data_IF_703943399084
#
_entry.id   IF_703943399084
#
_cell.length_a   1.000
_cell.length_b   1.000
_cell.length_c   1.000
_cell.angle_alpha   90.00
_cell.angle_beta   90.00
_cell.angle_gamma   90.00
#
_symmetry.space_group_name_H-M   'P 1'
#
loop_
_entity.id
_entity.type
_entity.pdbx_description
1 polymer ?
#
# COMPACT_ATOMS: atom_id res chain seq x y z
N UNK A 1 22.78 -48.42 -2.60
CA UNK A 1 22.13 -47.71 -1.81
C UNK A 1 22.44 -45.91 -1.75
N UNK A 2 21.95 -45.23 -2.66
CA UNK A 2 22.20 -43.98 -2.78
C UNK A 2 21.49 -43.50 -1.76
N UNK A 3 22.11 -41.98 -1.11
CA UNK A 3 21.32 -41.43 0.14
C UNK A 3 20.97 -40.31 -0.30
N UNK A 4 19.67 -40.45 -0.56
CA UNK A 4 18.99 -39.33 -1.02
C UNK A 4 18.47 -37.86 -0.05
N UNK A 5 19.25 -37.41 -0.06
CA UNK A 5 19.45 -35.38 0.54
C UNK A 5 18.06 -35.05 -0.04
N UNK A 6 17.82 -34.95 1.49
CA UNK A 6 16.62 -34.15 1.09
C UNK A 6 16.78 -32.54 1.25
N UNK A 7 16.64 -31.99 0.29
CA UNK A 7 16.23 -30.78 -0.11
C UNK A 7 15.30 -30.33 0.53
N UNK A 8 15.70 -29.31 1.70
CA UNK A 8 15.04 -28.25 2.46
C UNK A 8 14.29 -27.91 2.09
N UNK A 9 12.89 -26.96 1.74
CA UNK A 9 12.39 -26.45 1.30
C UNK A 9 12.44 -24.96 1.75
N UNK A 10 12.97 -23.69 1.44
CA UNK A 10 13.18 -22.68 1.93
C UNK A 10 11.71 -22.18 1.69
N UNK A 11 11.35 -21.30 3.08
CA UNK A 11 10.05 -21.10 3.21
C UNK A 11 10.29 -19.62 2.87
N UNK A 12 10.22 -18.96 1.54
CA UNK A 12 10.14 -17.54 1.16
C UNK A 12 8.73 -16.26 1.74
N UNK A 13 9.26 -15.54 2.61
CA UNK A 13 7.62 -14.56 2.73
C UNK A 13 8.22 -13.60 1.58
N UNK A 14 7.20 -13.59 0.58
CA UNK A 14 6.97 -12.41 0.13
C UNK A 14 7.02 -10.90 0.67
N UNK A 15 8.14 -9.88 0.14
CA UNK A 15 7.67 -9.08 0.42
C UNK A 15 7.14 -7.59 -0.75
N UNK A 16 6.12 -6.41 -0.35
CA UNK A 16 5.46 -5.95 -1.24
C UNK A 16 6.65 -4.45 -0.89
N UNK A 17 7.49 -3.84 -1.87
CA UNK A 17 7.83 -2.26 -1.98
C UNK A 17 7.20 -1.91 -2.58
N UNK A 18 7.16 -0.58 -2.73
CA UNK A 18 6.14 0.89 -3.40
C UNK A 18 7.28 1.74 -3.53
N UNK A 19 7.96 2.12 -4.83
CA UNK A 19 8.55 3.13 -5.36
C UNK A 19 7.34 4.20 -4.70
N UNK A 20 7.49 5.03 -3.84
CA UNK A 20 6.59 5.98 -3.32
C UNK A 20 6.99 7.29 -4.43
N UNK A 21 6.66 7.42 -5.78
CA UNK A 21 6.31 8.58 -6.58
C UNK A 21 5.46 9.71 -5.61
N UNK A 22 6.49 10.64 -5.44
CA UNK A 22 5.26 11.91 -4.43
C UNK A 22 3.97 12.08 -4.66
N UNK A 23 2.95 12.45 -3.46
CA UNK A 23 1.89 12.47 -3.17
C UNK A 23 1.17 13.23 -4.28
N UNK A 24 0.15 13.03 -4.32
CA UNK A 24 -0.42 13.38 -5.38
C UNK A 24 -0.27 15.05 -5.94
N UNK A 25 -0.03 15.31 -7.85
CA UNK A 25 0.25 16.57 -8.08
C UNK A 25 -0.59 17.56 -7.55
N UNK A 26 -1.77 17.24 -6.74
CA UNK A 26 -2.54 18.85 -6.41
C UNK A 26 -1.52 18.78 -4.55
N UNK A 27 -0.97 17.77 -4.21
CA UNK A 27 -0.79 18.12 -2.46
C UNK A 27 0.80 18.48 -2.08
N UNK A 28 1.76 18.96 -2.84
CA UNK A 28 3.11 19.37 -2.42
C UNK A 28 3.69 20.06 -4.09
N UNK A 29 4.57 20.65 -3.91
CA UNK A 29 5.14 21.39 -5.23
C UNK A 29 6.18 19.96 -5.89
N UNK A 30 6.26 20.31 -7.14
CA UNK A 30 6.95 19.17 -7.70
C UNK A 30 8.67 19.29 -7.31
N UNK A 31 9.29 17.89 -7.08
CA UNK A 31 10.29 17.50 -7.12
C UNK A 31 11.11 16.77 -8.12
N UNK A 32 11.45 17.90 -9.06
CA UNK A 32 12.40 18.29 -10.06
C UNK A 32 13.85 17.50 -10.16
N UNK A 33 13.92 16.88 -8.72
CA UNK A 33 15.20 15.88 -8.89
C UNK A 33 15.09 14.83 -8.20
N UNK A 34 14.25 13.77 -8.24
CA UNK A 34 14.35 12.81 -8.05
C UNK A 34 15.13 11.62 -8.56
N UNK A 35 16.30 11.45 -8.37
CA UNK A 35 17.43 10.87 -9.00
C UNK A 35 17.13 9.25 -9.06
N UNK A 36 17.06 8.54 -9.96
CA UNK A 36 17.03 7.22 -9.87
C UNK A 36 17.67 6.15 -9.25
N UNK A 37 18.99 6.99 -8.89
CA UNK A 37 20.32 6.28 -8.65
C UNK A 37 20.49 6.41 -6.98
N UNK A 38 19.38 7.16 -6.16
CA UNK A 38 19.19 7.18 -4.43
C UNK A 38 18.37 6.25 -4.34
N UNK A 39 18.69 4.89 -3.52
CA UNK A 39 17.67 3.59 -2.85
C UNK A 39 17.94 4.57 -1.16
N UNK A 40 16.45 5.01 -1.21
CA UNK A 40 16.50 4.94 0.93
C UNK A 40 15.55 3.91 1.03
N UNK A 41 16.15 3.04 1.91
CA UNK A 41 14.76 1.93 2.46
C UNK A 41 14.76 2.67 3.76
N UNK A 42 13.58 2.98 4.31
CA UNK A 42 12.94 3.30 5.72
C UNK A 42 11.97 1.96 6.60
N UNK A 43 12.73 1.25 7.38
CA UNK A 43 11.51 0.12 7.97
C UNK A 43 11.66 1.10 9.35
N UNK A 44 10.07 0.39 9.28
CA UNK A 44 9.59 0.60 10.41
C UNK A 44 9.15 -0.33 11.57
N UNK A 45 9.53 -0.15 12.77
CA UNK A 45 9.38 -1.01 13.84
C UNK A 45 9.05 -0.04 14.96
N UNK A 46 7.38 -0.73 16.06
CA UNK A 46 7.03 -0.55 17.19
C UNK A 46 7.35 -1.20 18.13
N UNK A 47 7.63 -0.75 19.06
CA UNK A 47 7.59 -2.16 20.05
C UNK A 47 6.50 -2.32 20.61
N UNK A 48 5.36 -3.35 20.17
CA UNK A 48 4.26 -3.67 20.63
C UNK A 48 3.10 -3.36 21.45
N UNK A 49 2.94 -1.89 21.60
CA UNK A 49 2.02 -1.13 21.70
C UNK A 49 1.25 -0.50 20.44
N UNK A 50 0.44 -0.26 20.30
CA UNK A 50 -0.51 0.53 19.10
C UNK A 50 -0.14 1.77 19.04
N UNK A 51 0.62 1.93 18.55
CA UNK A 51 1.04 3.53 18.15
C UNK A 51 0.12 4.21 17.27
N UNK A 52 -1.04 4.29 18.21
CA UNK A 52 -1.85 5.38 18.35
C UNK A 52 -1.64 6.51 17.52
N UNK A 53 -1.68 6.88 16.53
CA UNK A 53 -1.19 8.16 15.31
C UNK A 53 -2.60 9.07 16.35
N UNK A 54 -1.15 10.05 16.82
CA UNK A 54 -2.32 11.26 17.55
C UNK A 54 -2.18 12.23 17.14
N UNK A 55 -1.51 12.55 15.66
CA UNK A 55 -1.95 13.72 14.63
C UNK A 55 -2.36 13.42 13.30
N UNK A 56 -3.85 12.49 12.93
CA UNK A 56 -4.27 13.48 12.14
C UNK A 56 -5.11 14.07 13.13
N UNK A 57 -5.23 15.60 12.63
CA UNK A 57 -5.78 16.40 13.14
C UNK A 57 -7.51 16.11 13.00
N UNK A 58 -8.21 16.63 14.25
CA UNK A 58 -9.57 16.29 14.28
C UNK A 58 -10.49 16.19 12.94
N UNK A 59 -10.54 15.77 12.62
CA UNK A 59 -11.47 15.14 11.36
C UNK A 59 -11.25 16.12 9.69
N UNK A 60 -10.19 16.38 9.83
CA UNK A 60 -9.74 16.89 8.57
C UNK A 60 -7.58 16.78 7.92
N UNK A 61 -8.13 16.43 6.47
CA UNK A 61 -6.96 16.18 5.88
C UNK A 61 -6.59 18.32 5.26
N UNK A 62 -4.86 18.24 5.36
CA UNK A 62 -5.17 19.61 4.61
C UNK A 62 -4.27 19.60 3.41
N UNK A 63 -4.76 20.40 2.36
CA UNK A 63 -3.90 20.87 1.20
C UNK A 63 -3.06 21.99 0.62
N UNK A 64 -2.68 22.24 -0.18
CA UNK A 64 -2.68 23.87 -0.78
C UNK A 64 -4.18 24.73 -0.99
N UNK A 65 -4.93 23.96 -0.95
CA UNK A 65 -6.22 24.40 -1.30
C UNK A 65 -6.96 24.57 0.19
N UNK A 66 -6.83 24.06 0.68
CA UNK A 66 -7.83 24.13 2.29
C UNK A 66 -7.71 23.08 2.94
N UNK A 67 -8.27 22.98 4.15
CA UNK A 67 -8.46 21.80 5.09
C UNK A 67 -9.91 21.01 4.41
N UNK A 68 -9.80 19.69 4.49
CA UNK A 68 -10.88 18.44 3.90
C UNK A 68 -11.48 17.42 5.18
N UNK A 69 -12.35 17.05 5.54
CA UNK A 69 -12.63 16.44 6.27
C UNK A 69 -12.12 15.15 5.96
N UNK A 70 -11.61 14.25 7.40
CA UNK A 70 -11.39 12.89 6.43
C UNK A 70 -11.59 12.17 6.02
N UNK A 71 -12.70 11.94 6.35
CA UNK A 71 -14.06 11.06 5.33
C UNK A 71 -14.23 11.33 4.05
N UNK A 72 -13.77 12.30 3.37
CA UNK A 72 -14.01 13.00 2.17
C UNK A 72 -12.88 12.60 1.44
N UNK A 73 -11.59 12.61 1.89
CA UNK A 73 -10.51 12.50 1.06
C UNK A 73 -10.92 11.29 -0.40
N UNK A 74 -11.19 11.14 -0.03
CA UNK A 74 -11.45 10.12 -1.65
C UNK A 74 -11.83 10.65 -2.68
N UNK A 75 -13.19 11.65 -1.92
CA UNK A 75 -14.22 12.48 -2.92
C UNK A 75 -13.31 13.86 -3.44
N UNK A 76 -12.78 14.22 -2.50
CA UNK A 76 -11.65 15.21 -2.52
C UNK A 76 -10.68 15.39 -3.49
N UNK A 77 -9.76 13.59 -3.70
CA UNK A 77 -8.79 13.91 -4.49
C UNK A 77 -9.70 12.90 -5.91
N UNK A 78 -10.49 12.37 -6.28
CA UNK A 78 -11.03 12.05 -7.40
C UNK A 78 -12.02 12.69 -7.83
N UNK A 79 -12.83 13.46 -6.98
CA UNK A 79 -13.77 14.70 -7.39
C UNK A 79 -15.21 13.66 -7.46
N UNK A 80 -15.22 12.53 -7.08
CA UNK A 80 -16.42 11.42 -6.86
C UNK A 80 -16.14 10.95 -5.62
N UNK A 81 -17.54 10.38 -5.04
CA UNK A 81 -17.77 9.67 -3.92
C UNK A 81 -17.54 8.05 -4.22
N UNK A 82 -17.13 7.13 -3.66
CA UNK A 82 -16.85 5.86 -3.58
C UNK A 82 -18.23 4.91 -2.94
N UNK A 83 -18.84 4.99 -3.90
CA UNK A 83 -20.18 4.49 -3.64
C UNK A 83 -20.14 3.22 -3.09
N UNK A 84 -20.03 2.63 -2.02
CA UNK A 84 -19.66 0.96 -1.69
C UNK A 84 -20.82 -0.35 -2.07
N UNK A 85 -22.37 0.92 -2.00
CA UNK A 85 -23.28 -0.55 -2.97
C UNK A 85 -22.67 -0.72 -4.10
N UNK A 86 -22.14 0.17 -4.92
CA UNK A 86 -22.00 -0.11 -6.40
C UNK A 86 -20.71 0.72 -6.99
N UNK A 87 -19.45 -0.20 -7.00
CA UNK A 87 -18.47 0.57 -7.16
C UNK A 87 -18.46 0.70 -8.28
N UNK A 88 -19.07 0.49 -9.18
CA UNK A 88 -19.20 0.86 -10.59
C UNK A 88 -18.57 2.08 -11.22
N UNK A 89 -19.09 3.55 -10.21
CA UNK A 89 -18.65 4.51 -9.98
C UNK A 89 -16.90 4.86 -9.84
N UNK A 90 -16.19 3.83 -9.86
CA UNK A 90 -14.91 3.96 -9.70
C UNK A 90 -14.76 3.50 -10.99
N UNK A 91 -15.13 2.47 -11.65
CA UNK A 91 -14.47 2.05 -13.15
C UNK A 91 -15.35 2.90 -14.37
N UNK A 92 -16.40 4.00 -13.54
CA UNK A 92 -16.74 4.89 -14.73
C UNK A 92 -15.85 6.00 -15.10
N UNK A 93 -15.54 6.74 -13.77
CA UNK A 93 -14.66 7.78 -13.56
C UNK A 93 -13.08 7.78 -13.81
N UNK A 94 -12.59 6.73 -13.36
CA UNK A 94 -11.45 6.41 -13.85
C UNK A 94 -10.64 5.51 -14.32
N UNK A 95 -9.59 6.09 -15.53
CA UNK A 95 -8.74 5.71 -16.25
C UNK A 95 -7.39 5.10 -15.91
N UNK A 96 -7.15 4.21 -16.03
CA UNK A 96 -5.86 3.53 -15.80
C UNK A 96 -5.04 3.54 -16.88
N UNK A 97 -3.84 4.27 -17.32
CA UNK A 97 -2.74 4.14 -18.42
C UNK A 97 -1.29 3.71 -17.73
N UNK A 98 -0.55 2.96 -18.38
CA UNK A 98 0.92 3.28 -18.17
C UNK A 98 1.62 4.41 -18.55
N UNK A 99 2.70 5.24 -17.93
CA UNK A 99 3.62 6.22 -18.40
C UNK A 99 4.55 5.54 -18.82
N UNK A 100 4.89 6.08 -20.48
CA UNK A 100 5.84 5.76 -21.30
C UNK A 100 7.19 6.22 -20.91
N UNK A 101 7.77 6.09 -19.53
CA UNK A 101 8.88 6.73 -19.01
C UNK A 101 9.11 5.43 -18.71
N UNK A 102 9.22 5.42 -16.87
CA UNK A 102 9.46 4.54 -15.82
C UNK A 102 8.69 2.72 -15.97
N UNK A 103 7.88 2.81 -17.13
CA UNK A 103 6.43 2.25 -16.49
C UNK A 103 5.73 2.17 -15.32
N UNK A 104 5.42 3.03 -14.49
CA UNK A 104 4.90 3.55 -13.55
C UNK A 104 3.15 3.67 -14.57
N UNK A 105 2.18 3.09 -13.29
CA UNK A 105 0.96 3.33 -13.04
C UNK A 105 0.76 4.81 -13.22
N UNK A 106 -0.48 5.29 -13.97
CA UNK A 106 -1.11 6.70 -13.89
C UNK A 106 -2.61 6.78 -14.48
N UNK A 107 -3.16 6.79 -13.16
CA UNK A 107 -4.49 6.91 -12.80
C UNK A 107 -4.97 8.35 -12.62
N UNK A 108 -5.97 8.66 -13.83
CA UNK A 108 -6.70 9.69 -14.16
C UNK A 108 -8.05 9.61 -14.02
N UNK A 109 -9.00 10.99 -12.75
CA UNK A 109 -10.40 11.01 -12.70
C UNK A 109 -10.46 11.91 -13.74
N UNK A 110 -11.64 11.30 -14.62
CA UNK A 110 -12.80 12.33 -15.63
C UNK A 110 -13.87 12.71 -14.49
N UNK A 111 -13.99 12.86 -13.23
CA UNK A 111 -14.89 13.29 -12.62
C UNK A 111 -14.22 15.09 -12.42
N UNK A 112 -13.19 15.08 -11.66
CA UNK A 112 -12.38 16.25 -11.58
C UNK A 112 -11.22 16.46 -12.53
N UNK A 113 -10.47 15.80 -13.74
CA UNK A 113 -9.22 15.88 -14.51
C UNK A 113 -8.51 15.96 -13.97
N UNK A 114 -8.52 15.35 -12.67
CA UNK A 114 -6.88 15.30 -12.28
C UNK A 114 -6.19 13.94 -12.40
N UNK A 115 -4.90 13.87 -12.24
CA UNK A 115 -4.16 13.02 -13.15
C UNK A 115 -3.13 12.85 -11.98
N UNK A 116 -2.42 11.27 -11.43
CA UNK A 116 -2.14 10.93 -10.36
C UNK A 116 -1.17 9.80 -10.88
N UNK A 117 0.28 9.73 -9.77
CA UNK A 117 1.39 8.38 -10.44
C UNK A 117 0.67 7.73 -9.71
N UNK A 118 0.73 5.97 -9.62
CA UNK A 118 0.67 4.98 -8.67
C UNK A 118 1.74 4.46 -8.50
N UNK A 119 2.61 4.46 -9.02
CA UNK A 119 4.02 4.09 -9.07
C UNK A 119 3.72 2.43 -9.98
N UNK A 120 4.22 1.91 -9.42
CA UNK A 120 4.71 0.35 -10.12
C UNK A 120 4.33 -0.80 -8.73
N UNK A 121 3.45 -1.75 -9.05
CA UNK A 121 3.28 -2.83 -8.63
C UNK A 121 4.22 -4.13 -8.74
N UNK A 122 4.90 -4.79 -8.03
CA UNK A 122 5.41 -5.93 -7.99
C UNK A 122 5.47 -6.63 -6.92
N UNK A 123 4.85 -8.17 -7.35
CA UNK A 123 4.93 -9.20 -6.08
C UNK A 123 5.93 -10.07 -6.29
N UNK A 124 6.50 -10.21 -5.12
CA UNK A 124 8.48 -10.80 -5.43
C UNK A 124 8.35 -11.79 -4.67
N UNK A 125 8.89 -12.90 -4.73
CA UNK A 125 9.85 -13.68 -3.98
C UNK A 125 11.16 -13.42 -3.63
N UNK A 126 11.59 -14.25 -2.76
CA UNK A 126 13.01 -14.20 -1.92
C UNK A 126 14.00 -14.29 -3.57
N UNK A 127 13.34 -15.66 -3.98
CA UNK A 127 14.48 -15.74 -5.45
C UNK A 127 14.47 -14.42 -6.30
N UNK A 128 13.36 -13.93 -6.46
CA UNK A 128 12.90 -12.66 -7.86
C UNK A 128 14.28 -11.73 -7.77
N UNK A 129 14.69 -11.27 -6.25
CA UNK A 129 15.59 -10.41 -5.83
C UNK A 129 16.79 -10.19 -6.27
N UNK A 130 17.42 -11.26 -6.13
CA UNK A 130 18.71 -11.87 -7.44
C UNK A 130 18.91 -11.18 -8.19
N UNK A 131 17.66 -10.90 -9.45
CA UNK A 131 17.94 -10.73 -10.47
C UNK A 131 17.50 -8.81 -10.68
N UNK A 132 17.36 -8.34 -9.49
CA UNK A 132 17.23 -6.83 -9.38
C UNK A 132 18.72 -6.14 -9.50
N UNK A 133 18.64 -4.87 -10.22
CA UNK A 133 19.89 -4.60 -11.12
C UNK A 133 20.03 -2.79 -9.56
N UNK A 134 21.47 -3.82 -9.34
CA UNK A 134 21.84 -3.01 -8.06
C UNK A 134 21.58 -1.54 -8.76
N UNK A 135 20.99 -0.44 -7.50
CA UNK A 135 20.66 1.04 -7.72
C UNK A 135 21.71 1.80 -7.58
N UNK A 136 22.93 1.64 -7.38
CA UNK A 136 23.96 2.69 -6.66
C UNK A 136 23.96 2.62 -5.14
N UNK A 137 24.98 3.22 -4.66
CA UNK A 137 24.72 2.86 -2.86
C UNK A 137 23.75 3.86 -1.93
N UNK A 138 22.63 3.15 -1.49
CA UNK A 138 21.52 3.58 -0.88
C UNK A 138 21.92 3.46 0.35
N UNK A 139 20.74 3.97 1.79
CA UNK A 139 21.10 4.00 2.97
C UNK A 139 19.40 3.41 3.49
N UNK A 140 19.65 2.58 4.48
CA UNK A 140 19.10 1.81 5.27
C UNK A 140 18.79 2.60 6.70
N UNK A 141 17.27 3.19 6.41
CA UNK A 141 17.06 3.67 7.88
C UNK A 141 16.08 2.98 8.69
N UNK A 142 16.87 2.49 10.21
CA UNK A 142 15.13 2.14 10.54
C UNK A 142 14.74 3.66 11.76
N UNK A 143 13.93 3.77 11.45
CA UNK A 143 12.57 4.64 12.05
C UNK A 143 12.02 4.20 13.69
N UNK A 144 12.33 4.48 14.82
CA UNK A 144 11.97 3.73 15.90
C UNK A 144 11.26 4.83 16.93
N UNK A 145 9.87 4.65 16.87
CA UNK A 145 9.43 5.44 18.02
C UNK A 145 9.30 5.25 19.01
N UNK A 146 9.27 5.52 20.25
CA UNK A 146 9.01 5.19 21.59
C UNK A 146 7.23 5.41 22.23
N UNK A 147 6.52 4.07 21.19
CA UNK A 147 4.98 4.36 21.40
C UNK A 147 4.56 5.92 21.27
N UNK A 148 3.61 6.00 22.26
CA UNK A 148 2.56 7.40 22.88
C UNK A 148 3.33 8.45 23.19
N UNK A 149 4.71 7.54 23.66
CA UNK A 149 5.89 8.52 24.67
C UNK A 149 6.64 9.47 23.43
N UNK A 150 6.76 9.39 22.42
CA UNK A 150 7.30 9.82 21.03
C UNK A 150 7.26 11.58 21.12
N UNK A 151 8.61 11.97 21.09
CA UNK A 151 8.77 13.41 21.31
C UNK A 151 8.52 14.05 19.90
N UNK A 152 8.92 13.45 18.92
CA UNK A 152 9.00 14.08 17.39
C UNK A 152 8.18 13.09 16.60
N UNK A 153 6.46 13.45 17.45
CA UNK A 153 5.50 11.94 16.26
C UNK A 153 5.70 12.28 14.84
N UNK A 154 6.13 14.01 14.42
CA UNK A 154 6.41 13.87 12.61
C UNK A 154 7.26 12.99 12.25
N UNK A 155 8.34 13.15 12.93
CA UNK A 155 9.72 12.02 12.61
C UNK A 155 9.40 10.61 12.29
N UNK A 156 8.25 10.30 13.22
CA UNK A 156 7.83 8.96 13.44
C UNK A 156 6.78 8.96 12.97
N UNK A 157 5.98 9.83 11.89
CA UNK A 157 4.81 9.56 11.43
C UNK A 157 4.77 9.28 10.29
N UNK A 158 4.20 7.69 9.43
CA UNK A 158 4.71 7.45 7.54
C UNK A 158 4.01 8.20 7.00
N UNK A 159 2.89 9.13 7.16
CA UNK A 159 2.10 9.81 6.24
C UNK A 159 2.45 11.15 6.07
N UNK A 160 3.54 12.30 6.86
CA UNK A 160 4.35 13.10 7.78
C UNK A 160 6.06 12.55 6.55
N UNK A 161 6.30 11.34 6.68
CA UNK A 161 7.57 11.01 6.25
C UNK A 161 7.11 10.67 4.91
N UNK A 162 6.26 10.24 4.41
CA UNK A 162 6.13 10.13 2.93
C UNK A 162 5.40 11.55 2.47
N UNK A 163 5.12 12.30 3.24
CA UNK A 163 4.85 13.75 2.56
C UNK A 163 6.39 14.67 2.38
N UNK A 164 7.27 13.92 3.52
CA UNK A 164 8.36 14.96 3.42
C UNK A 164 9.30 15.10 2.15
N UNK A 165 9.65 16.21 0.74
CA UNK A 165 10.42 15.79 -0.18
C UNK A 165 11.40 14.92 0.52
N UNK A 166 12.09 15.75 1.51
CA UNK A 166 13.67 15.01 1.33
C UNK A 166 13.80 13.42 1.10
N UNK A 167 12.44 12.56 1.54
CA UNK A 167 12.30 11.22 1.18
C UNK A 167 11.60 10.75 -0.15
N UNK A 168 11.73 11.58 -0.99
CA UNK A 168 11.10 12.04 -2.40
C UNK A 168 12.32 10.69 -2.91
N UNK A 169 11.42 9.17 -3.50
CA UNK A 169 12.42 8.00 -4.13
C UNK A 169 12.29 7.30 -3.50
N UNK A 170 12.28 7.20 -1.83
CA UNK A 170 12.54 6.23 -0.39
C UNK A 170 11.26 5.17 -1.00
N UNK A 171 11.48 3.90 -0.43
CA UNK A 171 10.61 2.82 -0.54
C UNK A 171 10.43 2.69 1.57
N UNK A 172 9.42 2.70 1.43
CA UNK A 172 8.66 2.75 2.85
C UNK A 172 8.45 1.49 3.12
N UNK A 173 8.65 0.38 3.81
CA UNK A 173 8.48 -0.81 4.50
C UNK A 173 7.40 -0.78 5.89
N UNK A 174 6.34 -1.33 5.30
CA UNK A 174 5.13 -1.47 6.10
C UNK A 174 4.40 -2.93 6.03
N UNK A 175 3.92 -3.01 7.15
CA UNK A 175 3.16 -4.48 7.41
C UNK A 175 2.20 -4.11 6.99
N UNK A 176 1.93 -5.37 5.91
CA UNK A 176 0.25 -5.26 4.87
C UNK A 176 0.04 -6.76 4.99
N UNK A 177 -1.25 -7.06 4.73
CA UNK A 177 -1.92 -8.12 4.51
C UNK A 177 -1.58 -8.90 3.18
N UNK A 178 -1.38 -10.25 2.95
CA UNK A 178 -1.12 -10.91 2.09
C UNK A 178 -2.00 -11.06 0.53
N UNK A 179 -3.14 -9.86 0.58
CA UNK A 179 -3.28 -9.64 -0.79
C UNK A 179 -3.22 -7.64 -0.91
N UNK A 180 -2.08 -7.40 -0.15
CA UNK A 180 -1.61 -6.08 -0.06
C UNK A 180 -2.77 -4.76 0.11
N UNK A 181 -3.84 -5.13 0.62
CA UNK A 181 -5.02 -4.33 1.00
C UNK A 181 -4.78 -3.82 2.85
N UNK A 182 -5.24 -3.11 3.46
CA UNK A 182 -5.59 -2.89 4.58
C UNK A 182 -6.65 -2.61 5.14
N UNK A 183 -7.26 -3.87 5.44
CA UNK A 183 -9.01 -4.22 5.67
C UNK A 183 -8.96 -3.72 7.40
N UNK A 184 -10.14 -2.95 7.63
CA UNK A 184 -10.51 -2.70 9.03
C UNK A 184 -10.31 -3.47 9.59
N UNK A 185 -11.69 -4.61 9.32
CA UNK A 185 -12.02 -5.31 10.05
C UNK A 185 -12.02 -6.81 9.25
N UNK A 186 -11.96 -7.78 10.15
CA UNK A 186 -12.01 -9.14 9.49
C UNK A 186 -13.03 -10.03 8.58
N UNK A 187 -13.91 -9.27 8.64
CA UNK A 187 -15.53 -9.13 7.66
C UNK A 187 -15.32 -8.18 6.44
N UNK A 188 -14.53 -7.24 6.23
CA UNK A 188 -13.91 -6.34 4.91
C UNK A 188 -13.55 -7.39 3.75
N UNK A 189 -13.31 -7.10 2.93
CA UNK A 189 -12.79 -7.57 1.53
C UNK A 189 -12.93 -6.09 0.89
N UNK A 190 -12.29 -5.97 -0.51
CA UNK A 190 -11.91 -5.60 -1.47
C UNK A 190 -13.70 -4.58 -2.10
N UNK A 191 -15.02 -5.59 -1.43
CA UNK A 191 -16.26 -4.44 -1.84
C UNK A 191 -16.51 -3.42 -0.85
N UNK A 192 -15.73 -3.63 0.18
CA UNK A 192 -16.18 -2.64 1.69
C UNK A 192 -15.34 -1.14 0.98
N UNK A 193 -14.61 -1.22 0.08
CA UNK A 193 -14.02 -0.10 -0.55
C UNK A 193 -12.62 0.60 -0.23
N UNK A 194 -12.07 1.52 -0.26
CA UNK A 194 -10.91 2.15 0.19
C UNK A 194 -10.92 3.38 1.22
N UNK A 195 -12.33 3.96 0.52
CA UNK A 195 -12.95 5.09 1.55
C UNK A 195 -12.88 4.99 3.48
N UNK A 196 -13.15 4.28 3.79
CA UNK A 196 -13.31 3.84 5.08
C UNK A 196 -11.55 3.27 5.41
N UNK A 197 -10.99 3.63 4.82
CA UNK A 197 -9.63 2.92 5.58
C UNK A 197 -9.23 4.58 6.38
N UNK A 198 -9.49 5.40 6.68
CA UNK A 198 -9.51 6.53 7.22
C UNK A 198 -9.64 6.38 9.10
N UNK A 199 -10.83 5.23 9.11
CA UNK A 199 -11.29 4.84 10.36
C UNK A 199 -10.33 3.83 11.04
N UNK A 200 -9.57 3.64 10.34
CA UNK A 200 -8.13 2.70 10.76
C UNK A 200 -7.16 3.43 11.43
N UNK A 201 -6.62 3.75 12.50
CA UNK A 201 -5.71 4.55 12.71
C UNK A 201 -4.15 3.70 12.99
N UNK A 202 -4.29 2.40 12.17
CA UNK A 202 -3.27 1.75 12.51
C UNK A 202 -1.99 2.22 11.33
N UNK A 203 -1.09 1.79 11.26
CA UNK A 203 0.47 2.11 10.20
C UNK A 203 -0.14 1.33 8.81
N UNK A 204 -0.51 0.49 8.80
CA UNK A 204 -0.78 -0.04 7.06
C UNK A 204 -1.73 0.95 6.44
N UNK A 205 -3.22 1.21 7.20
CA UNK A 205 -3.84 2.52 6.51
C UNK A 205 -3.41 4.02 5.96
N UNK A 206 -2.81 3.72 7.37
CA UNK A 206 -1.80 5.39 7.36
C UNK A 206 -0.86 5.75 6.10
N UNK A 207 -0.39 4.28 6.04
CA UNK A 207 0.42 4.48 4.72
C UNK A 207 -0.03 3.94 3.70
N UNK A 208 -1.12 3.19 3.23
CA UNK A 208 -2.05 3.24 1.90
C UNK A 208 -2.96 4.40 1.81
N UNK A 209 -3.32 5.42 2.54
CA UNK A 209 -3.89 6.41 2.43
C UNK A 209 -3.50 7.52 2.10
N UNK A 210 -1.94 8.01 2.41
CA UNK A 210 -0.99 8.67 2.43
C UNK A 210 -0.66 8.22 0.77
N UNK A 211 -0.87 7.04 0.08
CA UNK A 211 -0.47 6.75 -1.37
C UNK A 211 -1.88 6.30 -2.00
N UNK A 212 -3.14 7.25 -1.68
CA UNK A 212 -4.54 6.94 -2.18
C UNK A 212 -4.45 6.46 -3.45
N UNK A 213 -4.11 7.02 -5.05
CA UNK A 213 -4.23 6.61 -6.06
C UNK A 213 -3.56 4.95 -6.22
N UNK A 214 -2.76 4.81 -5.67
CA UNK A 214 -1.89 3.15 -5.23
C UNK A 214 -2.95 2.32 -4.74
N UNK A 215 -3.47 3.02 -3.86
CA UNK A 215 -4.51 2.24 -2.92
C UNK A 215 -6.10 1.68 -3.98
N UNK A 216 -6.25 2.67 -4.41
CA UNK A 216 -7.38 2.76 -5.34
C UNK A 216 -7.21 1.66 -6.28
N UNK A 217 -5.72 1.96 -7.03
CA UNK A 217 -5.30 1.22 -8.13
C UNK A 217 -5.40 -0.53 -7.47
N UNK A 218 -4.83 -0.93 -6.34
CA UNK A 218 -4.98 -2.22 -6.07
C UNK A 218 -5.72 -2.98 -5.63
N UNK A 219 -6.95 -1.98 -5.36
CA UNK A 219 -8.53 -2.67 -5.34
C UNK A 219 -9.16 -2.86 -6.18
N UNK A 220 -9.25 -1.95 -7.13
CA UNK A 220 -9.72 -2.08 -8.65
C UNK A 220 -9.23 -2.07 -10.05
N UNK A 221 -8.15 -2.26 -10.12
CA UNK A 221 -7.74 -2.46 -11.28
C UNK A 221 -6.60 -2.99 -11.10
N UNK A 222 -5.83 -3.35 -10.31
CA UNK A 222 -4.82 -4.45 -10.34
C UNK A 222 -4.92 -5.17 -11.03
N UNK A 223 -3.95 -5.69 -11.90
CA UNK A 223 -3.97 -7.10 -12.72
C UNK A 223 -2.62 -7.54 -12.18
N UNK A 224 -3.67 -9.30 -11.91
CA UNK A 224 -2.80 -10.43 -11.52
C UNK A 224 -3.47 -11.69 -11.97
N UNK A 225 -2.61 -12.57 -11.84
CA UNK A 225 -2.67 -13.95 -12.08
C UNK A 225 -3.43 -14.96 -10.61
N UNK A 226 -3.94 -15.49 -11.60
CA UNK A 226 -4.36 -16.90 -10.47
C UNK A 226 -4.85 -18.23 -10.77
N UNK A 227 -4.09 -18.95 -10.90
CA UNK A 227 -3.96 -20.67 -11.75
C UNK A 227 -3.92 -20.15 -13.36
N UNK A 228 -3.58 -19.54 -13.63
CA UNK A 228 -3.05 -18.78 -15.31
C UNK A 228 -4.81 -18.19 -15.75
N UNK A 229 -5.78 -17.86 -14.94
CA UNK A 229 -6.66 -16.80 -15.27
C UNK A 229 -6.39 -15.70 -14.56
N UNK A 230 -6.69 -14.69 -15.43
CA UNK A 230 -6.12 -13.08 -15.32
C UNK A 230 -7.12 -12.32 -14.68
N UNK A 231 -7.45 -11.70 -13.43
CA UNK A 231 -7.99 -10.73 -13.19
C UNK A 231 -7.48 -9.00 -13.33
N UNK A 232 -8.78 -8.66 -12.83
CA UNK A 232 -8.90 -7.29 -12.60
C UNK A 232 -9.32 -6.37 -11.35
N UNK A 233 -8.11 -5.91 -10.92
CA UNK A 233 -8.85 -5.12 -9.45
C UNK A 233 -8.91 -6.58 -8.20
N UNK A 234 -9.60 -6.52 -7.51
CA UNK A 234 -9.04 -7.38 -6.05
C UNK A 234 -11.17 -8.15 -5.68
N UNK A 235 -11.76 -7.58 -6.55
CA UNK A 235 -13.15 -7.47 -6.36
C UNK A 235 -13.84 -9.05 -6.32
N UNK A 236 -13.27 -9.79 -7.80
CA UNK A 236 -14.04 -11.20 -7.82
C UNK A 236 -13.05 -12.36 -7.04
N UNK A 237 -11.56 -11.38 -7.31
CA UNK A 237 -10.52 -12.68 -6.58
C UNK A 237 -9.60 -11.68 -5.74
N UNK A 238 -9.33 -11.81 -4.74
CA UNK A 238 -8.56 -11.13 -4.34
C UNK A 238 -7.16 -12.14 -4.66
N UNK A 239 -5.55 -11.44 -4.36
CA UNK A 239 -4.77 -11.58 -4.24
C UNK A 239 -4.26 -12.09 -3.12
N UNK A 240 -3.30 -13.77 -3.37
CA UNK A 240 -3.41 -14.09 -2.43
C UNK A 240 -1.60 -14.41 -2.36
N UNK A 241 -0.80 -13.84 -1.76
CA UNK A 241 0.89 -14.22 -1.30
C UNK A 241 0.78 -15.15 -0.56
N UNK A 242 -0.13 -16.21 -0.18
CA UNK A 242 0.17 -17.27 0.79
C UNK A 242 -0.51 -18.68 -0.22
N UNK A 243 -0.53 -18.05 -1.69
CA UNK A 243 -1.24 -19.16 -2.34
C UNK A 243 -0.19 -20.72 -2.36
N UNK A 244 0.92 -20.63 -2.17
CA UNK A 244 1.81 -21.61 -1.91
C UNK A 244 1.76 -22.39 -0.96
N UNK A 245 1.38 -21.99 0.31
CA UNK A 245 1.30 -22.47 1.47
C UNK A 245 -0.19 -23.13 1.53
N UNK A 246 -0.31 -24.36 2.32
CA UNK A 246 -1.36 -25.45 2.27
C UNK A 246 -2.44 -24.67 3.41
N UNK A 247 -2.19 -23.53 3.64
CA UNK A 247 -3.31 -22.68 4.40
C UNK A 247 -4.00 -21.87 4.00
N UNK A 248 -5.67 -22.31 4.10
CA UNK A 248 -6.96 -21.62 3.79
C UNK A 248 -7.05 -19.92 4.37
N UNK A 249 -6.46 -19.35 3.58
CA UNK A 249 -7.06 -17.68 3.86
C UNK A 249 -8.08 -17.06 2.94
N UNK A 250 -8.78 -16.33 3.91
CA UNK A 250 -10.45 -15.87 3.89
C UNK A 250 -10.08 -14.35 4.62
N UNK A 251 -10.32 -13.73 3.22
CA UNK A 251 -10.43 -12.31 3.77
C UNK A 251 -9.38 -11.71 4.03
N UNK A 252 -7.40 -11.91 3.80
CA UNK A 252 -6.55 -12.38 4.34
C UNK A 252 -6.88 -12.32 5.41
N UNK A 253 -7.33 -13.42 6.97
CA UNK A 253 -6.98 -13.77 7.75
C UNK A 253 -6.71 -15.27 7.59
N UNK A 254 -5.74 -16.14 8.15
CA UNK A 254 -5.28 -17.58 8.38
C UNK A 254 -6.71 -18.11 8.53
N UNK A 255 -6.85 -18.85 8.11
CA UNK A 255 -8.25 -20.14 8.37
C UNK A 255 -7.53 -21.16 9.81
N UNK A 256 -7.48 -21.12 10.69
CA UNK A 256 -6.93 -21.87 11.87
C UNK A 256 -8.32 -22.69 12.27
N UNK A 257 -8.83 -23.64 12.01
CA UNK A 257 -9.21 -24.83 12.48
C UNK A 257 -8.50 -25.36 13.19
N UNK A 258 -9.03 -25.15 14.65
CA UNK A 258 -8.53 -25.65 15.32
C UNK A 258 -9.26 -27.41 15.84
N UNK A 259 -8.98 -28.63 16.01
CA UNK A 259 -10.04 -29.99 15.84
C UNK A 259 -10.24 -29.17 17.48
N UNK A 260 -12.09 -29.41 17.70
CA UNK A 260 -12.63 -29.27 19.05
C UNK A 260 -11.72 -29.84 20.34
N UNK A 261 -11.05 -28.85 21.24
CA UNK A 261 -10.58 -29.89 22.61
C UNK A 261 -11.86 -30.32 23.15
N UNK A 262 -11.32 -31.81 22.65
CA UNK A 262 -12.40 -33.09 23.33
C UNK A 262 -12.29 -32.72 25.03
#
# INVERSE_FOLDING_TARGET
>A
MGKATRRGRSLSLGVCGWRVPLLPRALLPQCSKCSPNRCRIAMWATSGEKLRLSALPDETVSDNGGTVPAKDVFEHLFGFEEDVRDLRCVYENIRVTNDAGDGGIIMHSQANGRSYTCGTFAAKREDDFASDVARGPGTFSLVLGNGACSKDVRGIDVGALQADPSNCGATFQVASNFNCLEFVSDHDSARNGVSKYIYDKTQGPAASISCMPALVYRNHFLRHEICGAQYKGQLQRQLNLLCDLPLEVVNVYLQVSFPHCV
#
